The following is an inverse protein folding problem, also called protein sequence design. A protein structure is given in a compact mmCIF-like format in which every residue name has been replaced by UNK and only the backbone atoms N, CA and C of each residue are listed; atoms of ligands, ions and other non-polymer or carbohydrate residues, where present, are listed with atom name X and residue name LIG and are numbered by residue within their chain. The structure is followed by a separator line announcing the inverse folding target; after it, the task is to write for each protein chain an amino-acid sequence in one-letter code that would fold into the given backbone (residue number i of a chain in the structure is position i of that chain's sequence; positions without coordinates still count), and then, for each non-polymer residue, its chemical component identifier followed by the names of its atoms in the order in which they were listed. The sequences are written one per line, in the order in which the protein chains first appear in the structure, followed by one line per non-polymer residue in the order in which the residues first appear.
data_IF_357857710302
#
_entry.id   IF_357857710302
#
_cell.length_a   1.000
_cell.length_b   1.000
_cell.length_c   1.000
_cell.angle_alpha   90.00
_cell.angle_beta   90.00
_cell.angle_gamma   90.00
#
_symmetry.space_group_name_H-M   'P 1'
#
loop_
_entity.id
_entity.type
_entity.pdbx_description
1 polymer ?
#
# COMPACT_ATOMS: atom_id res chain seq x y z
N UNK A 1 1.35 13.00 9.51
CA UNK A 1 -0.10 11.80 9.41
C UNK A 1 -0.72 12.15 10.61
N UNK A 2 -1.54 13.14 11.03
CA UNK A 2 -3.09 13.36 11.66
C UNK A 2 -4.15 13.25 10.77
N UNK A 3 -5.05 12.19 10.82
CA UNK A 3 -5.92 12.26 9.76
C UNK A 3 -6.68 10.35 9.69
N UNK A 4 -6.24 10.15 10.42
CA UNK A 4 -6.97 8.31 10.37
C UNK A 4 -7.97 8.37 11.62
N UNK A 5 -9.51 8.31 11.19
CA UNK A 5 -10.59 8.39 12.06
C UNK A 5 -11.15 7.40 12.52
N UNK A 6 -11.48 7.04 13.60
CA UNK A 6 -11.80 6.09 14.39
C UNK A 6 -12.86 5.12 13.45
N UNK A 7 -13.71 6.13 12.44
CA UNK A 7 -14.73 5.33 11.50
C UNK A 7 -14.05 4.36 10.37
N UNK A 8 -12.55 3.79 10.72
CA UNK A 8 -12.00 3.71 9.83
C UNK A 8 -12.27 1.79 10.61
N UNK A 9 -11.93 1.77 11.57
CA UNK A 9 -12.37 0.59 12.58
C UNK A 9 -13.61 0.14 12.54
N UNK A 10 -14.48 0.89 11.82
CA UNK A 10 -15.67 0.65 11.40
C UNK A 10 -15.97 -0.77 10.41
N UNK A 11 -15.37 -0.20 9.09
CA UNK A 11 -15.04 -0.84 8.05
C UNK A 11 -14.14 -1.88 7.64
N UNK A 12 -13.28 -2.27 8.79
CA UNK A 12 -12.27 -3.11 9.08
C UNK A 12 -12.73 -4.35 9.50
N UNK A 13 -14.41 -4.92 9.28
CA UNK A 13 -15.10 -6.17 9.55
C UNK A 13 -14.58 -7.31 9.33
N UNK A 14 -14.22 -8.01 9.83
CA UNK A 14 -13.71 -9.77 9.63
C UNK A 14 -14.39 -10.47 7.87
N UNK A 15 -15.34 -9.95 7.81
CA UNK A 15 -15.94 -10.23 6.01
C UNK A 15 -14.87 -9.49 5.34
N UNK A 16 -15.15 -7.72 5.18
CA UNK A 16 -14.11 -7.25 4.42
C UNK A 16 -12.64 -7.32 4.32
N UNK A 17 -12.26 -7.67 5.98
CA UNK A 17 -10.52 -8.08 5.85
C UNK A 17 -10.09 -9.08 5.24
N UNK A 18 -11.28 -10.54 5.03
CA UNK A 18 -11.10 -11.45 4.18
C UNK A 18 -11.13 -11.57 2.89
N UNK A 19 -12.34 -11.10 2.76
CA UNK A 19 -12.75 -10.13 1.43
C UNK A 19 -11.42 -9.67 0.47
N UNK A 20 -10.92 -8.53 1.19
CA UNK A 20 -9.60 -7.87 0.85
C UNK A 20 -8.31 -8.43 0.69
N UNK A 21 -7.66 -9.53 1.66
CA UNK A 21 -7.15 -10.21 1.77
C UNK A 21 -6.98 -11.26 0.11
N UNK A 22 -8.47 -11.85 0.15
CA UNK A 22 -8.63 -12.83 -1.28
C UNK A 22 -8.14 -11.80 -2.57
N UNK A 23 -8.22 -10.99 -2.48
CA UNK A 23 -8.22 -9.54 -3.71
C UNK A 23 -6.51 -9.73 -4.35
N UNK A 24 -5.84 -9.31 -2.82
CA UNK A 24 -4.31 -9.34 -2.78
C UNK A 24 -3.74 -10.52 -3.34
N UNK A 25 -3.98 -11.50 -3.12
CA UNK A 25 -4.20 -12.80 -3.30
C UNK A 25 -4.12 -12.87 -5.09
N UNK A 26 -4.98 -12.27 -5.71
CA UNK A 26 -5.91 -12.39 -7.24
C UNK A 26 -4.71 -11.47 -7.81
N UNK A 27 -4.12 -10.25 -6.91
CA UNK A 27 -3.10 -8.95 -7.87
C UNK A 27 -2.02 -10.33 -8.76
N UNK A 28 -2.09 -9.35 -10.40
CA UNK A 28 -1.20 -9.53 -10.94
C UNK A 28 0.24 -9.69 -11.00
N UNK A 29 0.79 -8.46 -9.56
CA UNK A 29 1.84 -8.02 -9.13
C UNK A 29 2.78 -9.25 -9.04
N UNK A 30 3.73 -10.02 -9.54
CA UNK A 30 4.46 -10.94 -9.26
C UNK A 30 5.52 -10.45 -7.68
N UNK A 31 6.24 -9.30 -8.13
CA UNK A 31 7.11 -9.05 -6.85
C UNK A 31 6.49 -7.79 -6.26
N UNK A 32 5.62 -8.09 -5.40
CA UNK A 32 4.63 -6.41 -4.47
C UNK A 32 5.90 -6.58 -3.13
N UNK A 33 6.62 -6.13 -2.69
CA UNK A 33 6.52 -5.87 -1.25
C UNK A 33 5.81 -4.70 -0.65
N UNK A 34 6.03 -4.93 0.21
CA UNK A 34 5.08 -3.68 1.45
C UNK A 34 5.93 -3.27 2.53
N UNK A 35 6.73 -2.06 2.61
CA UNK A 35 7.27 -1.20 3.74
C UNK A 35 6.63 -0.07 4.04
N UNK A 36 6.03 -0.58 5.68
CA UNK A 36 5.27 0.04 6.34
C UNK A 36 6.49 1.08 7.15
N UNK A 37 6.05 2.57 6.90
CA UNK A 37 7.26 3.27 7.54
C UNK A 37 6.33 4.69 8.34
N UNK A 38 7.13 5.45 9.33
CA UNK A 38 6.40 6.82 9.70
C UNK A 38 4.52 5.76 10.26
N UNK A 39 4.84 4.64 11.41
CA UNK A 39 3.61 4.37 11.83
C UNK A 39 2.91 5.13 13.09
N UNK A 40 1.92 5.33 13.31
CA UNK A 40 0.97 6.07 14.29
C UNK A 40 0.47 4.45 15.08
N UNK A 41 0.11 5.16 16.35
CA UNK A 41 -0.46 4.00 17.20
C UNK A 41 -1.87 3.54 16.52
N UNK A 42 -2.71 3.92 15.84
CA UNK A 42 -3.87 4.00 14.99
C UNK A 42 -3.32 2.68 14.04
N UNK A 43 -2.54 2.95 13.33
CA UNK A 43 -2.05 2.55 11.94
C UNK A 43 -1.58 1.24 12.38
N UNK A 44 -1.02 0.78 13.41
CA UNK A 44 -0.27 -0.06 14.20
C UNK A 44 -1.83 -0.97 14.77
N UNK A 45 -2.75 -0.40 15.28
CA UNK A 45 -3.85 -1.30 15.49
C UNK A 45 -4.29 -1.40 14.37
N UNK A 46 -4.54 -1.01 13.25
CA UNK A 46 -5.73 -1.57 12.19
C UNK A 46 -4.53 -2.66 11.41
N UNK A 47 -3.30 -2.30 11.94
CA UNK A 47 -2.29 -3.74 11.02
C UNK A 47 -2.66 -5.11 11.87
N UNK A 48 -2.65 -4.92 13.11
CA UNK A 48 -2.92 -6.06 13.42
C UNK A 48 -4.40 -6.72 13.52
N UNK A 49 -5.22 -5.63 12.93
CA UNK A 49 -6.59 -6.00 13.02
C UNK A 49 -7.10 -7.24 11.24
N UNK A 50 -5.92 -6.59 10.37
CA UNK A 50 -5.87 -6.82 8.83
C UNK A 50 -4.89 -8.17 8.58
N UNK A 51 -3.20 -8.00 9.61
CA UNK A 51 -2.78 -8.94 9.48
C UNK A 51 -3.04 -10.22 9.53
N UNK A 52 -3.56 -10.99 10.55
CA UNK A 52 -3.95 -12.45 10.83
C UNK A 52 -4.62 -13.03 9.05
N UNK A 53 -5.28 -11.71 8.35
CA UNK A 53 -5.90 -12.56 7.17
C UNK A 53 -5.24 -12.85 5.86
N UNK A 54 -3.92 -12.36 6.14
CA UNK A 54 -3.20 -12.42 5.01
C UNK A 54 -2.35 -13.45 4.84
N UNK A 55 -2.21 -13.88 3.64
CA UNK A 55 -1.52 -15.28 2.97
C UNK A 55 0.38 -15.32 3.60
N UNK A 56 0.54 -16.81 4.17
CA UNK A 56 1.90 -16.48 4.29
C UNK A 56 2.54 -16.07 3.46
N UNK A 57 2.47 -16.39 1.74
CA UNK A 57 3.63 -15.60 0.99
C UNK A 57 3.43 -14.33 1.24
N UNK A 58 2.44 -13.22 1.16
CA UNK A 58 2.40 -11.82 1.26
C UNK A 58 3.04 -11.44 2.95
N UNK A 59 2.46 -12.58 4.14
CA UNK A 59 3.34 -11.33 5.47
C UNK A 59 4.31 -12.02 5.31
N UNK A 60 5.84 -12.37 4.53
CA UNK A 60 6.78 -12.22 4.19
C UNK A 60 7.81 -11.11 3.62
N UNK A 61 6.42 -10.45 2.69
CA UNK A 61 6.86 -9.88 2.05
C UNK A 61 6.59 -8.20 2.55
N UNK A 62 6.01 -8.21 4.12
CA UNK A 62 5.79 -6.90 4.88
C UNK A 62 6.60 -6.48 5.45
N UNK A 63 7.86 -5.49 5.61
CA UNK A 63 8.57 -4.70 6.20
C UNK A 63 7.74 -3.70 7.21
N UNK A 64 8.19 -4.00 8.26
CA UNK A 64 8.31 -3.12 9.55
C UNK A 64 8.80 -1.92 9.93
N UNK A 65 8.96 -0.90 9.05
CA UNK A 65 10.25 0.17 9.77
C UNK A 65 9.47 0.89 11.21
N UNK A 66 8.61 1.07 11.04
CA UNK A 66 8.07 2.22 12.26
C UNK A 66 8.85 3.81 11.85
N UNK A 67 9.42 4.28 12.75
CA UNK A 67 10.51 5.52 12.61
C UNK A 67 11.43 5.52 12.41
N UNK A 68 11.83 3.79 12.04
CA UNK A 68 13.55 3.79 11.45
C UNK A 68 13.64 4.05 9.99
N UNK A 69 14.39 5.02 9.30
CA UNK A 69 14.21 5.25 7.99
C UNK A 69 15.27 4.42 7.44
N UNK A 70 16.24 4.30 8.52
CA UNK A 70 17.78 3.64 7.85
C UNK A 70 17.45 2.65 7.67
N UNK A 71 16.51 1.37 8.42
CA UNK A 71 15.77 0.48 8.21
C UNK A 71 15.15 -0.09 6.73
N UNK A 72 14.51 0.99 6.57
CA UNK A 72 13.90 1.03 4.79
C UNK A 72 14.83 1.45 4.04
N UNK A 73 16.67 1.80 3.74
CA UNK A 73 16.82 2.35 3.18
C UNK A 73 18.56 0.96 2.87
N UNK A 74 17.85 -0.05 3.69
CA UNK A 74 18.22 -1.50 3.30
C UNK A 74 17.48 -2.41 1.80
N UNK A 75 16.31 -1.55 1.78
CA UNK A 75 15.55 -2.04 0.58
C UNK A 75 15.75 -1.04 -0.23
N UNK A 76 15.51 0.15 -0.36
CA UNK A 76 15.39 1.42 -1.38
C UNK A 76 16.50 2.60 -0.84
N UNK A 77 17.34 2.47 -2.00
CA UNK A 77 18.12 3.56 -2.10
C UNK A 77 17.30 5.38 -1.60
N UNK A 78 17.65 5.91 -1.08
CA UNK A 78 17.09 6.83 -0.73
C UNK A 78 17.33 8.27 -2.07
N UNK A 79 18.09 7.93 -2.54
CA UNK A 79 18.36 8.69 -3.86
C UNK A 79 17.31 8.83 -5.17
N UNK A 80 16.36 7.66 -4.53
CA UNK A 80 15.38 7.60 -6.05
C UNK A 80 13.88 8.13 -5.01
N UNK A 81 14.25 8.17 -3.91
CA UNK A 81 12.82 8.76 -2.45
C UNK A 81 12.76 9.88 -2.57
N UNK A 82 11.69 10.10 -2.69
CA UNK A 82 10.90 11.87 -2.05
C UNK A 82 10.97 11.87 -0.45
N UNK A 83 11.45 13.35 -0.87
CA UNK A 83 11.99 13.47 0.93
C UNK A 83 11.17 13.13 1.89
N UNK A 84 9.73 13.60 1.74
CA UNK A 84 8.53 13.16 2.65
C UNK A 84 8.81 11.61 3.19
N UNK A 85 9.41 10.32 2.11
CA UNK A 85 9.52 9.06 2.51
C UNK A 85 11.26 9.08 2.81
N UNK A 86 11.50 10.28 3.75
CA UNK A 86 12.72 10.34 4.09
C UNK A 86 13.87 9.96 2.89
N UNK A 87 13.62 10.36 1.73
CA UNK A 87 14.34 10.51 0.64
C UNK A 87 15.01 11.82 0.27
N UNK A 88 16.11 11.65 -0.88
CA UNK A 88 16.67 12.80 -1.45
C UNK A 88 15.57 13.74 -2.66
N UNK A 89 14.92 13.05 -3.41
CA UNK A 89 14.43 13.95 -4.73
C UNK A 89 13.20 14.72 -3.87
N UNK A 90 12.76 15.97 -4.85
CA UNK A 90 11.49 16.75 -4.32
C UNK A 90 10.68 15.73 -4.32
N UNK A 91 9.71 16.80 -2.93
CA UNK A 91 8.16 15.75 -2.52
C UNK A 91 7.60 16.02 -3.98
N UNK A 92 6.56 14.81 -3.55
CA UNK A 92 6.10 14.44 -4.68
C UNK A 92 4.45 15.49 -5.51
N UNK A 93 4.52 15.68 -6.60
CA UNK A 93 3.48 16.72 -6.63
C UNK A 93 1.87 15.70 -6.94
N UNK A 94 1.56 15.65 -5.89
CA UNK A 94 0.25 15.09 -5.78
C UNK A 94 -0.59 15.66 -6.99
N UNK A 95 -0.93 16.77 -7.37
CA UNK A 95 -1.72 17.14 -8.56
C UNK A 95 -1.81 17.00 -9.74
N UNK A 96 -0.32 17.20 -9.48
CA UNK A 96 0.57 16.35 -11.30
C UNK A 96 0.04 14.72 -11.31
N UNK A 97 0.39 14.27 -10.95
CA UNK A 97 -0.20 12.61 -10.30
C UNK A 97 -1.03 12.18 -10.24
N UNK A 98 -2.26 13.51 -9.80
CA UNK A 98 -3.86 13.21 -9.71
C UNK A 98 -4.08 13.54 -11.42
N UNK A 99 -3.90 14.92 -11.99
CA UNK A 99 -3.72 14.63 -13.28
C UNK A 99 -3.54 13.82 -14.29
N UNK A 100 -2.52 12.83 -14.27
CA UNK A 100 -1.96 12.22 -14.59
C UNK A 100 -2.93 10.53 -15.02
N UNK A 101 -3.47 10.46 -13.69
CA UNK A 101 -3.80 8.95 -13.27
C UNK A 101 -5.42 9.38 -14.52
N UNK A 102 -5.76 10.64 -13.78
CA UNK A 102 -7.08 11.08 -14.52
C UNK A 102 -7.32 11.09 -15.99
N UNK A 103 -5.85 11.97 -16.82
CA UNK A 103 -5.82 12.06 -18.21
C UNK A 103 -5.84 10.38 -18.98
N UNK A 104 -5.27 9.57 -18.29
CA UNK A 104 -5.08 8.05 -18.69
C UNK A 104 -6.19 7.56 -18.14
N UNK A 105 -7.37 7.41 -17.70
CA UNK A 105 -8.47 6.94 -17.07
C UNK A 105 -9.14 5.76 -17.75
N UNK A 106 -9.04 5.79 -19.00
CA UNK A 106 -9.96 5.16 -20.24
C UNK A 106 -8.77 4.20 -20.66
N UNK A 107 -7.46 4.31 -20.61
CA UNK A 107 -6.58 3.17 -21.01
C UNK A 107 -6.15 2.74 -19.64
N UNK A 108 -6.39 3.21 -18.33
CA UNK A 108 -6.49 1.97 -16.97
C UNK A 108 -7.40 1.25 -16.93
N UNK A 109 -8.66 2.00 -17.46
CA UNK A 109 -9.86 1.32 -17.12
C UNK A 109 -9.81 0.07 -18.73
N UNK A 110 -9.14 -0.28 -19.69
CA UNK A 110 -9.13 -1.03 -20.82
C UNK A 110 -8.27 -2.06 -20.14
N UNK A 111 -7.31 -2.03 -19.44
CA UNK A 111 -5.88 -2.58 -19.51
C UNK A 111 -6.74 -3.31 -17.65
N UNK A 112 -7.00 -2.46 -17.13
CA UNK A 112 -8.01 -3.43 -15.98
C UNK A 112 -9.24 -4.51 -16.54
N UNK A 113 -9.74 -3.84 -17.94
CA UNK A 113 -10.67 -5.26 -18.49
C UNK A 113 -10.10 -6.37 -19.27
N UNK A 114 -8.34 -6.30 -19.52
CA UNK A 114 -7.80 -7.09 -20.04
C UNK A 114 -7.12 -8.34 -19.04
N UNK A 115 -8.03 -8.56 -17.61
CA UNK A 115 -7.43 -9.52 -16.80
C UNK A 115 -8.21 -10.94 -16.82
N UNK A 116 -8.27 -11.70 -17.24
CA UNK A 116 -9.14 -13.11 -17.08
C UNK A 116 -10.52 -12.71 -17.15
N UNK A 117 -11.13 -12.87 -18.51
CA UNK A 117 -12.58 -12.65 -18.65
C UNK A 117 -12.65 -14.00 -18.82
N UNK A 118 -13.27 -14.82 -17.03
CA UNK A 118 -13.73 -16.40 -17.71
C UNK A 118 -14.33 -16.68 -19.17
N UNK A 119 -13.47 -17.44 -20.08
CA UNK A 119 -14.29 -18.05 -20.90
C UNK A 119 -14.29 -19.70 -20.38
#
# INVERSE_FOLDING_TARGET
MAGYSWKLFGWLTPYNNRVGARKLDCLLVRNLEVHIVNTSFLLNASISIVYPFLDAELKKRIHFHGQDWSSLHKYINPEILPKEYGGNIPSLDYDKLRCLIYSNADQLMELFSLGYVDT
#
